data_IF_752519136329
#
_entry.id   IF_752519136329
#
_cell.length_a   1.000
_cell.length_b   1.000
_cell.length_c   1.000
_cell.angle_alpha   90.00
_cell.angle_beta   90.00
_cell.angle_gamma   90.00
#
_symmetry.space_group_name_H-M   'P 1'
#
loop_
_entity.id
_entity.type
_entity.pdbx_description
1 polymer ?
#
# COMPACT_ATOMS: atom_id res chain seq x y z
N UNK A 1 19.92 -10.22 -4.16
CA UNK A 1 20.66 -9.29 -3.28
C UNK A 1 20.18 -7.58 -3.66
N UNK A 2 19.77 -7.04 -2.25
CA UNK A 2 18.74 -5.69 -2.46
C UNK A 2 20.21 -4.58 -2.19
N UNK A 3 19.94 -3.79 -3.25
CA UNK A 3 21.04 -2.58 -3.13
C UNK A 3 20.84 -1.49 -1.33
N UNK A 4 21.62 -1.14 -1.04
CA UNK A 4 21.24 -0.21 -0.21
C UNK A 4 20.40 0.67 -0.55
N UNK A 5 20.31 1.53 -1.69
CA UNK A 5 18.86 2.29 -2.01
C UNK A 5 17.77 1.43 -1.72
N UNK A 6 17.91 0.16 -2.03
CA UNK A 6 16.13 -0.40 -1.88
C UNK A 6 16.17 -0.46 -1.06
N UNK A 7 17.25 -0.93 0.15
CA UNK A 7 16.80 -0.80 1.95
C UNK A 7 16.40 0.55 2.27
N UNK A 8 16.98 1.99 1.57
CA UNK A 8 16.51 2.94 2.47
C UNK A 8 15.91 3.26 1.84
N UNK A 9 14.78 3.14 0.99
CA UNK A 9 13.94 3.69 0.22
C UNK A 9 12.54 2.33 1.30
N UNK A 10 13.31 1.53 1.23
CA UNK A 10 11.86 1.02 1.96
C UNK A 10 11.89 1.29 3.32
N UNK A 11 12.77 1.70 4.00
CA UNK A 11 12.66 2.12 5.44
C UNK A 11 12.07 3.67 5.46
N UNK A 12 12.24 4.15 4.27
CA UNK A 12 11.31 5.68 4.02
C UNK A 12 9.95 5.49 4.38
N UNK A 13 9.47 4.65 3.51
CA UNK A 13 8.47 3.89 3.28
C UNK A 13 7.45 3.61 4.87
N UNK A 14 8.56 2.51 5.02
CA UNK A 14 7.66 2.37 6.35
C UNK A 14 7.88 3.53 7.48
N UNK A 15 8.67 4.28 7.72
CA UNK A 15 8.75 5.13 8.69
C UNK A 15 7.90 6.12 8.61
N UNK A 16 7.43 6.73 7.26
CA UNK A 16 6.05 7.39 6.77
C UNK A 16 5.10 7.10 6.99
N UNK A 17 4.93 5.21 7.38
CA UNK A 17 3.54 4.43 7.36
C UNK A 17 2.41 5.38 8.84
N UNK A 18 1.22 4.86 8.03
CA UNK A 18 -0.05 6.12 8.68
C UNK A 18 -0.42 4.57 9.62
N UNK A 19 -0.76 5.24 11.15
CA UNK A 19 -1.33 3.67 11.91
C UNK A 19 -3.15 4.41 11.95
N UNK A 20 -4.17 3.64 11.68
CA UNK A 20 -5.30 3.65 12.26
C UNK A 20 -6.08 2.78 12.81
N UNK A 21 -7.34 3.18 13.52
CA UNK A 21 -8.29 2.28 14.43
C UNK A 21 -7.11 1.91 14.95
N UNK A 22 -6.39 2.34 16.19
CA UNK A 22 -5.44 1.56 16.94
C UNK A 22 -5.01 0.53 16.51
N UNK A 23 -4.14 1.26 15.31
CA UNK A 23 -2.99 0.32 14.94
C UNK A 23 -3.45 -0.98 14.36
N UNK A 24 -4.56 -0.91 13.69
CA UNK A 24 -5.04 -2.30 13.33
C UNK A 24 -5.11 -1.84 11.57
N UNK A 25 -4.81 -0.68 11.02
CA UNK A 25 -4.96 -0.67 9.74
C UNK A 25 -3.34 0.72 9.59
N UNK A 26 -2.59 0.01 8.57
CA UNK A 26 -1.71 0.68 8.61
C UNK A 26 -1.38 0.93 6.76
N UNK A 27 -1.00 2.24 6.39
CA UNK A 27 -0.53 2.16 4.93
C UNK A 27 0.42 3.22 4.78
N UNK A 28 1.24 3.13 3.46
CA UNK A 28 2.28 3.96 3.05
C UNK A 28 1.79 4.33 1.82
N UNK A 29 2.83 5.62 1.92
CA UNK A 29 2.52 6.33 0.43
C UNK A 29 3.05 6.53 -0.41
N UNK A 30 3.69 6.29 -1.96
CA UNK A 30 4.83 6.03 -2.71
C UNK A 30 4.18 7.13 -3.89
N UNK A 31 5.09 8.67 -3.85
CA UNK A 31 4.56 9.28 -5.11
C UNK A 31 6.17 9.11 -6.08
N UNK A 32 5.47 9.74 -6.87
CA UNK A 32 6.98 9.71 -7.94
C UNK A 32 8.28 10.68 -7.73
N UNK A 33 7.57 11.21 -6.70
CA UNK A 33 9.27 12.31 -6.52
C UNK A 33 9.90 11.66 -5.40
N UNK A 34 9.33 10.53 -4.66
CA UNK A 34 9.68 9.76 -3.78
C UNK A 34 10.97 8.58 -4.30
N UNK A 35 10.33 7.70 -5.21
CA UNK A 35 10.84 7.38 -5.95
C UNK A 35 12.41 8.00 -6.72
N UNK A 36 12.37 8.86 -7.38
CA UNK A 36 12.99 9.78 -7.84
C UNK A 36 14.09 10.02 -6.92
N UNK A 37 13.98 10.77 -5.53
CA UNK A 37 15.07 11.14 -4.30
C UNK A 37 15.50 10.02 -3.93
N UNK A 38 15.08 8.71 -4.66
CA UNK A 38 16.10 7.90 -4.08
C UNK A 38 16.64 6.58 -5.63
N UNK A 39 16.07 7.11 -6.20
CA UNK A 39 17.13 6.50 -7.50
C UNK A 39 16.07 5.62 -8.05
N UNK A 40 14.97 5.21 -7.48
CA UNK A 40 14.05 4.03 -7.23
C UNK A 40 13.43 3.26 -8.21
N UNK A 41 13.53 2.42 -8.63
CA UNK A 41 12.71 1.36 -9.86
C UNK A 41 11.43 0.84 -9.04
N UNK A 42 10.22 0.86 -10.67
CA UNK A 42 9.16 0.28 -9.57
C UNK A 42 9.19 -1.12 -8.70
N UNK A 43 9.42 -2.17 -8.81
CA UNK A 43 9.87 -2.75 -7.87
C UNK A 43 10.55 -2.76 -6.50
N UNK A 44 10.97 -0.95 -5.91
CA UNK A 44 11.06 -0.64 -4.85
C UNK A 44 10.50 -1.11 -4.08
N UNK A 45 8.85 -0.73 -4.22
CA UNK A 45 7.70 -1.01 -3.42
C UNK A 45 7.62 -2.50 -2.97
N UNK A 46 7.83 -3.29 -3.96
CA UNK A 46 7.45 -4.84 -3.61
C UNK A 46 7.72 -5.19 -2.47
N UNK A 47 7.12 -6.03 -1.42
CA UNK A 47 7.30 -6.25 -0.07
C UNK A 47 6.83 -5.24 0.96
N UNK A 48 6.60 -3.90 0.98
CA UNK A 48 6.33 -3.22 1.70
C UNK A 48 5.28 -3.53 2.54
N UNK A 49 3.79 -3.79 1.71
CA UNK A 49 2.93 -4.23 2.14
C UNK A 49 2.90 -5.33 3.35
N UNK A 50 3.62 -6.42 2.87
CA UNK A 50 4.04 -7.50 3.71
C UNK A 50 4.68 -6.87 5.01
N UNK A 51 5.51 -5.94 5.08
CA UNK A 51 6.63 -5.88 6.27
C UNK A 51 5.57 -5.13 7.46
N UNK A 52 4.61 -4.48 6.80
CA UNK A 52 3.49 -3.27 7.51
C UNK A 52 2.81 -4.52 7.79
N UNK A 53 1.98 -5.74 7.68
CA UNK A 53 1.37 -6.87 7.50
C UNK A 53 2.01 -7.35 8.66
N UNK A 54 3.18 -7.55 9.50
CA UNK A 54 4.01 -8.57 9.92
C UNK A 54 4.07 -7.49 11.46
N UNK A 55 3.57 -6.24 11.75
CA UNK A 55 3.28 -6.02 12.55
C UNK A 55 2.02 -6.06 13.79
N UNK A 56 2.65 -6.51 14.89
CA UNK A 56 1.97 -7.33 15.81
C UNK A 56 0.35 -7.24 15.97
N UNK A 57 0.08 -5.89 15.75
CA UNK A 57 -1.12 -5.88 15.74
C UNK A 57 -1.75 -5.10 14.49
N UNK A 58 -1.18 -5.06 13.35
CA UNK A 58 -2.08 -4.81 11.85
C UNK A 58 -2.80 -6.04 11.75
N UNK A 59 -3.72 -5.70 11.62
CA UNK A 59 -4.78 -6.71 10.40
C UNK A 59 -4.90 -6.03 9.01
N UNK A 60 -5.04 -5.03 8.86
CA UNK A 60 -4.91 -4.42 7.53
C UNK A 60 -4.33 -3.57 7.06
N UNK A 61 -2.59 -3.99 5.89
CA UNK A 61 -2.33 -3.03 5.03
C UNK A 61 -2.16 -3.01 4.04
N UNK A 62 -1.87 -1.48 3.45
CA UNK A 62 -1.90 -1.31 1.82
C UNK A 62 -0.58 -0.35 1.43
N UNK A 63 -0.58 -0.17 0.58
CA UNK A 63 0.60 0.38 0.12
C UNK A 63 -0.46 1.43 -1.40
N UNK A 64 -0.46 2.70 -1.56
CA UNK A 64 -0.95 3.45 -2.25
C UNK A 64 0.38 4.43 -3.35
N UNK A 65 0.73 3.79 -4.47
CA UNK A 65 1.60 4.08 -5.19
C UNK A 65 1.11 5.06 -6.06
N UNK A 66 1.95 6.13 -6.69
CA UNK A 66 0.92 7.08 -7.67
C UNK A 66 1.88 6.44 -9.06
N UNK A 67 0.93 6.34 -9.76
CA UNK A 67 1.27 6.23 -11.26
C UNK A 67 1.30 7.65 -12.13
N UNK A 68 -0.16 8.35 -11.43
CA UNK A 68 0.17 9.60 -12.75
C UNK A 68 -0.57 10.67 -11.24
N UNK A 69 -0.90 11.93 -11.84
CA UNK A 69 -2.15 12.69 -10.84
C UNK A 69 -3.23 12.13 -10.88
N UNK A 70 -3.93 11.15 -11.78
CA UNK A 70 -5.39 10.78 -11.73
C UNK A 70 -5.65 9.01 -11.72
N UNK A 71 -4.05 8.22 -11.04
CA UNK A 71 -4.03 7.10 -11.23
C UNK A 71 -3.32 6.58 -10.09
N UNK A 72 -3.71 5.34 -9.57
CA UNK A 72 -2.91 5.29 -8.15
C UNK A 72 -3.43 3.79 -7.77
N UNK A 73 -2.08 3.07 -7.78
CA UNK A 73 -1.48 1.46 -7.64
C UNK A 73 -1.93 0.84 -6.35
N UNK A 74 -2.84 -0.01 -5.55
CA UNK A 74 -3.03 0.02 -4.34
C UNK A 74 -2.04 -1.68 -4.27
N UNK A 75 -1.57 -2.01 -3.53
CA UNK A 75 -1.17 -3.53 -2.92
C UNK A 75 -1.71 -3.80 -1.68
N UNK A 76 -2.72 -4.52 -1.23
CA UNK A 76 -3.26 -4.73 0.02
C UNK A 76 -2.66 -5.93 0.67
N UNK A 77 -2.62 -6.15 1.94
CA UNK A 77 -2.56 -7.66 2.67
C UNK A 77 -3.54 -7.65 3.87
N UNK A 78 -3.96 -8.99 4.24
CA UNK A 78 -4.60 -8.92 5.39
C UNK A 78 -4.39 -9.91 6.16
N UNK A 79 -4.49 -10.07 7.59
CA UNK A 79 -4.77 -11.00 8.33
C UNK A 79 -6.10 -12.00 8.97
N UNK A 80 -7.30 -11.40 8.43
CA UNK A 80 -8.65 -12.00 8.26
C UNK A 80 -9.44 -10.41 7.46
N UNK A 81 -9.56 -9.83 7.11
CA UNK A 81 -10.45 -9.09 6.46
C UNK A 81 -9.68 -10.08 4.72
N UNK A 82 -11.24 -9.97 3.74
CA UNK A 82 -11.18 -10.55 2.60
C UNK A 82 -10.60 -9.10 1.51
N UNK A 83 -9.04 -8.68 1.24
CA UNK A 83 -8.63 -7.88 0.48
C UNK A 83 -9.18 -8.29 -0.64
N UNK A 84 -8.93 -9.50 -1.45
CA UNK A 84 -10.16 -9.23 -2.78
C UNK A 84 -11.21 -8.96 -3.28
N UNK A 85 -12.05 -9.28 -1.75
CA UNK A 85 -13.39 -8.32 -2.15
C UNK A 85 -13.38 -7.06 -2.36
N UNK A 86 -12.17 -6.41 -0.84
CA UNK A 86 -12.24 -4.98 -1.52
C UNK A 86 -11.83 -4.78 -2.57
N UNK A 87 -10.42 -5.25 -3.45
CA UNK A 87 -9.83 -4.40 -4.16
C UNK A 87 -10.94 -4.67 -5.33
N UNK A 88 -11.79 -6.56 -5.81
CA UNK A 88 -12.57 -6.19 -6.62
C UNK A 88 -13.65 -5.14 -7.23
N UNK A 89 -13.84 -4.31 -6.13
CA UNK A 89 -15.02 -3.16 -5.73
C UNK A 89 -14.34 -1.66 -7.01
N UNK A 90 -12.66 -2.41 -7.38
CA UNK A 90 -11.99 -1.14 -8.22
C UNK A 90 -11.62 -1.83 -9.26
N UNK A 91 -12.11 -2.88 -9.74
CA UNK A 91 -11.94 -3.59 -10.91
C UNK A 91 -10.66 -4.34 -10.72
N UNK A 92 -10.07 -4.65 -9.38
CA UNK A 92 -8.76 -5.64 -9.12
C UNK A 92 -9.36 -7.09 -8.62
N UNK A 93 -8.35 -7.62 -7.82
CA UNK A 93 -8.58 -8.75 -7.49
C UNK A 93 -7.30 -9.43 -7.08
N UNK A 94 -7.36 -10.97 -6.26
CA UNK A 94 -6.22 -12.07 -6.19
C UNK A 94 -6.86 -12.91 -5.18
N UNK A 95 -6.28 -12.97 -3.80
CA UNK A 95 -5.91 -13.66 -2.92
C UNK A 95 -6.72 -12.95 -1.38
N UNK A 96 -7.68 -13.82 -0.79
CA UNK A 96 -8.33 -13.44 0.60
C UNK A 96 -7.23 -12.41 1.53
N UNK A 97 -5.62 -12.57 1.70
CA UNK A 97 -5.21 -12.12 2.50
C UNK A 97 -3.93 -11.26 1.52
N UNK A 98 -4.15 -11.53 0.00
CA UNK A 98 -3.09 -10.96 -0.84
C UNK A 98 -3.60 -10.23 -1.98
N UNK A 99 -4.20 -9.08 -2.26
CA UNK A 99 -4.96 -8.24 -3.60
C UNK A 99 -4.36 -7.05 -4.03
N UNK A 100 -4.32 -6.17 -5.05
CA UNK A 100 -4.61 -5.39 -5.75
C UNK A 100 -5.55 -4.55 -6.34
N UNK A 101 -5.17 -3.97 -6.55
CA UNK A 101 -6.31 -2.50 -7.75
C UNK A 101 -5.18 -1.21 -8.28
N UNK A 102 -6.35 -0.89 -9.23
CA UNK A 102 -5.69 0.70 -9.67
C UNK A 102 -6.47 1.31 -9.86
N UNK A 103 -6.60 2.34 -9.11
CA UNK A 103 -8.31 3.25 -8.41
C UNK A 103 -7.65 4.44 -9.85
N UNK A 104 -8.60 5.09 -10.23
CA UNK A 104 -8.79 5.74 -11.24
C UNK A 104 -9.05 7.38 -10.48
N UNK A 105 -7.88 7.58 -9.41
CA UNK A 105 -7.91 8.63 -8.37
C UNK A 105 -6.87 9.61 -8.03
N UNK A 106 -6.23 10.51 -7.82
CA UNK A 106 -4.27 10.81 -7.68
C UNK A 106 -4.50 10.09 -6.07
N UNK A 107 -3.24 9.72 -5.48
CA UNK A 107 -2.98 9.26 -4.11
C UNK A 107 -4.25 9.71 -2.84
N UNK A 108 -4.09 10.48 -2.75
CA UNK A 108 -4.99 10.68 -1.37
C UNK A 108 -6.33 10.47 -1.46
N UNK A 109 -7.17 10.51 -2.85
CA UNK A 109 -8.25 9.96 -2.81
C UNK A 109 -8.77 8.48 -3.19
N UNK A 110 -7.10 7.61 -3.57
CA UNK A 110 -7.47 6.43 -3.19
C UNK A 110 -7.44 6.21 -2.39
N UNK A 111 -6.45 6.49 -1.37
CA UNK A 111 -6.39 5.81 -0.40
C UNK A 111 -8.08 6.33 0.66
N UNK A 112 -8.46 6.90 0.42
CA UNK A 112 -9.85 7.49 1.24
C UNK A 112 -10.62 6.46 0.79
N UNK A 113 -10.64 6.36 -0.28
CA UNK A 113 -11.67 5.02 -1.48
C UNK A 113 -11.61 4.01 -0.26
N UNK A 114 -10.14 3.34 -0.36
CA UNK A 114 -9.05 1.94 0.29
C UNK A 114 -10.57 2.37 1.87
N UNK A 115 -9.90 3.15 2.26
CA UNK A 115 -10.23 3.47 3.73
C UNK A 115 -11.57 3.19 4.15
N UNK A 116 -13.04 3.78 3.50
CA UNK A 116 -14.05 3.46 3.51
C UNK A 116 -14.43 1.99 3.05
N UNK A 117 -13.70 1.25 2.30
CA UNK A 117 -14.42 0.04 2.00
C UNK A 117 -13.72 -0.95 2.91
N UNK A 118 -12.78 -0.90 3.60
CA UNK A 118 -12.36 -1.57 4.88
C UNK A 118 -13.10 -1.33 6.21
N UNK A 119 -13.82 -0.07 6.22
CA UNK A 119 -14.82 0.17 7.35
C UNK A 119 -16.01 -0.57 7.38
N UNK A 120 -16.14 -1.37 6.20
CA UNK A 120 -17.76 -1.28 5.96
C UNK A 120 -17.83 -2.66 6.63
#
# INVERSE_FOLDING_TARGET
TKTKSFVMFQNYCVNNAVFLDDNKIVYTTVYKKDLEKFSAGDDYTDGIAETLRAIDTTEVSFVAKEVDSKLTKISMRSKGIDVAEVCAKFGGGGHTFAAGCTIKAGVKDAVAKILREIKQ
#
